data_IF_222321906317
#
_entry.id   IF_222321906317
#
_cell.length_a   1.000
_cell.length_b   1.000
_cell.length_c   1.000
_cell.angle_alpha   90.00
_cell.angle_beta   90.00
_cell.angle_gamma   90.00
#
_symmetry.space_group_name_H-M   'P 1'
#
loop_
_entity.id
_entity.type
_entity.pdbx_description
1 polymer ?
#
# COMPACT_ATOMS: atom_id res chain seq x y z
N UNK A 1 23.57 -11.88 30.56
CA UNK A 1 23.71 -12.63 28.89
C UNK A 1 22.47 -11.69 28.53
N UNK A 2 21.63 -10.77 29.50
CA UNK A 2 21.63 -9.75 28.79
C UNK A 2 21.25 -8.58 27.47
N UNK A 3 22.78 -8.19 27.18
CA UNK A 3 23.07 -7.12 26.39
C UNK A 3 23.05 -8.04 25.24
N UNK A 4 23.18 -8.98 24.95
CA UNK A 4 23.29 -10.25 23.49
C UNK A 4 22.03 -10.04 23.03
N UNK A 5 20.84 -9.93 23.76
CA UNK A 5 19.55 -9.91 23.42
C UNK A 5 19.17 -9.42 22.86
N UNK A 6 19.11 -8.16 23.61
CA UNK A 6 18.76 -6.70 23.08
C UNK A 6 19.17 -6.11 21.84
N UNK A 7 20.48 -6.25 21.39
CA UNK A 7 21.16 -6.32 19.88
C UNK A 7 20.47 -6.97 18.87
N UNK A 8 20.02 -8.38 19.20
CA UNK A 8 19.21 -8.94 18.21
C UNK A 8 17.87 -8.38 17.15
N UNK A 9 17.01 -7.91 18.89
CA UNK A 9 15.84 -7.45 18.83
C UNK A 9 16.29 -6.12 17.84
N UNK A 10 17.22 -5.03 18.00
CA UNK A 10 17.12 -4.17 17.19
C UNK A 10 17.87 -4.12 15.69
N UNK A 11 19.10 -5.41 15.67
CA UNK A 11 18.65 -5.81 14.28
C UNK A 11 17.46 -6.23 13.49
N UNK A 12 16.68 -7.23 13.87
CA UNK A 12 15.45 -7.12 13.27
C UNK A 12 14.94 -5.59 12.61
N UNK A 13 14.67 -5.32 14.12
CA UNK A 13 13.85 -3.94 13.96
C UNK A 13 14.44 -2.44 12.34
N UNK A 14 15.57 -2.65 12.36
CA UNK A 14 16.13 -2.22 11.64
C UNK A 14 16.25 -2.63 9.88
N UNK A 15 15.46 -4.01 9.98
CA UNK A 15 15.62 -4.80 8.19
C UNK A 15 14.48 -4.82 8.30
N UNK A 16 13.45 -4.75 8.97
CA UNK A 16 12.02 -4.03 8.69
C UNK A 16 12.11 -2.93 8.58
N UNK A 17 12.42 -1.55 8.94
CA UNK A 17 12.51 -0.56 8.68
C UNK A 17 13.25 -0.59 7.11
N UNK A 18 14.07 -0.78 6.71
CA UNK A 18 14.80 -1.02 5.00
C UNK A 18 13.89 -1.24 4.83
N UNK A 19 13.14 -2.52 5.02
CA UNK A 19 11.84 -2.98 4.09
C UNK A 19 11.26 -2.08 3.88
N UNK A 20 10.62 -1.40 4.92
CA UNK A 20 9.39 -0.22 4.49
C UNK A 20 10.01 0.87 3.63
N UNK A 21 11.40 1.10 3.96
CA UNK A 21 11.34 2.36 3.28
C UNK A 21 11.74 2.10 1.54
N UNK A 22 11.99 0.90 0.88
CA UNK A 22 12.10 0.15 0.11
C UNK A 22 10.54 0.50 -0.59
N UNK A 23 9.76 0.22 0.04
CA UNK A 23 8.28 -0.16 -0.26
C UNK A 23 7.28 1.12 -0.86
N UNK A 24 7.95 2.63 0.06
CA UNK A 24 7.62 3.80 -0.14
C UNK A 24 7.20 4.29 -1.46
N UNK A 25 6.47 4.79 -1.69
CA UNK A 25 6.25 5.70 -3.24
C UNK A 25 6.71 6.57 -3.32
N UNK A 26 7.93 6.15 -4.14
CA UNK A 26 8.89 7.42 -4.52
C UNK A 26 8.13 8.73 -4.60
N UNK A 27 8.15 9.82 -3.99
CA UNK A 27 7.40 11.09 -4.06
C UNK A 27 8.60 11.99 -5.27
N UNK A 28 7.82 11.57 -6.80
CA UNK A 28 9.07 12.11 -7.95
C UNK A 28 8.80 13.84 -7.17
N UNK A 29 9.50 14.63 -7.20
CA UNK A 29 10.32 15.87 -7.10
C UNK A 29 9.65 16.89 -8.56
N UNK A 30 8.28 16.42 -8.84
CA UNK A 30 8.12 17.89 -9.85
C UNK A 30 6.52 17.76 -9.31
N UNK A 31 5.83 17.84 -8.14
CA UNK A 31 4.56 17.68 -7.60
C UNK A 31 4.52 19.67 -7.25
N UNK A 32 5.38 20.42 -7.45
CA UNK A 32 5.81 21.72 -7.24
C UNK A 32 5.35 22.80 -8.83
N UNK A 33 4.87 22.25 -10.01
CA UNK A 33 4.28 23.20 -10.87
C UNK A 33 2.75 23.38 -10.51
N UNK A 34 2.73 24.53 -9.52
CA UNK A 34 1.69 24.65 -9.20
C UNK A 34 1.25 26.05 -9.80
N UNK A 35 0.09 26.22 -10.52
CA UNK A 35 -0.46 27.41 -11.26
C UNK A 35 0.09 28.14 -12.58
N UNK A 36 0.15 27.38 -13.41
CA UNK A 36 0.37 28.13 -14.71
C UNK A 36 -0.77 27.58 -15.41
N UNK A 37 -1.62 28.79 -16.01
CA UNK A 37 -2.84 27.96 -16.67
C UNK A 37 -2.56 27.57 -18.48
N UNK A 38 -1.33 26.43 -18.33
CA UNK A 38 -1.22 25.62 -19.58
C UNK A 38 -1.47 24.27 -19.42
N UNK A 39 -2.19 24.05 -20.36
CA UNK A 39 -3.02 22.83 -20.59
C UNK A 39 -2.25 22.30 -20.53
N UNK A 40 -0.96 21.77 -21.14
CA UNK A 40 0.04 20.42 -20.35
C UNK A 40 0.34 20.20 -18.55
N UNK A 41 0.07 21.29 -17.98
CA UNK A 41 0.48 20.84 -16.44
C UNK A 41 -0.81 20.45 -15.77
N UNK A 42 -2.13 20.82 -16.64
CA UNK A 42 -3.50 20.64 -16.23
C UNK A 42 -3.55 18.91 -16.49
N UNK A 43 -3.21 18.49 -17.33
CA UNK A 43 -2.94 17.40 -18.23
C UNK A 43 -2.29 16.26 -17.34
N UNK A 44 -1.15 17.03 -16.78
CA UNK A 44 0.04 16.30 -16.12
C UNK A 44 -0.94 15.71 -14.62
N UNK A 45 -1.62 16.67 -14.36
CA UNK A 45 -2.26 16.79 -12.58
C UNK A 45 -3.18 16.06 -13.12
N UNK A 46 -4.44 16.12 -13.99
CA UNK A 46 -5.46 14.40 -14.76
C UNK A 46 -4.36 13.65 -14.34
N UNK A 47 -3.46 12.98 -15.29
CA UNK A 47 -2.92 11.72 -15.69
C UNK A 47 -2.12 11.20 -14.12
N UNK A 48 -1.89 12.20 -13.67
CA UNK A 48 -1.53 11.95 -11.73
C UNK A 48 -2.08 11.61 -11.01
N UNK A 49 -3.53 12.19 -11.04
CA UNK A 49 -4.52 11.98 -10.17
C UNK A 49 -5.06 10.72 -10.44
N UNK A 50 -5.12 10.05 -11.53
CA UNK A 50 -5.19 8.97 -12.11
C UNK A 50 -4.24 7.98 -11.82
N UNK A 51 -2.79 8.28 -12.17
CA UNK A 51 -2.50 7.14 -11.73
C UNK A 51 -1.94 6.72 -9.95
N UNK A 52 -2.16 7.96 -8.93
CA UNK A 52 -1.89 7.71 -7.58
C UNK A 52 -3.47 7.54 -6.91
N UNK A 53 -4.62 7.88 -7.39
CA UNK A 53 -5.78 7.32 -6.60
C UNK A 53 -6.84 5.86 -7.32
N UNK A 54 -7.11 5.89 -8.81
CA UNK A 54 -8.37 4.59 -9.06
C UNK A 54 -7.16 4.13 -9.91
N UNK A 55 -6.23 3.86 -10.73
CA UNK A 55 -5.46 2.81 -10.96
C UNK A 55 -4.94 1.97 -9.37
N UNK A 56 -4.64 2.71 -8.38
CA UNK A 56 -4.02 1.78 -7.11
C UNK A 56 -4.54 0.72 -6.43
N UNK A 57 -6.20 1.80 -6.02
CA UNK A 57 -7.17 0.72 -5.73
C UNK A 57 -7.49 -0.28 -6.78
N UNK A 58 -8.06 0.15 -8.37
CA UNK A 58 -8.35 -0.72 -9.14
C UNK A 58 -6.80 -2.36 -8.84
N UNK A 59 -6.11 -1.94 -9.03
CA UNK A 59 -4.70 -2.99 -9.24
C UNK A 59 -5.11 -3.92 -7.91
N UNK A 60 -5.00 -3.30 -6.95
CA UNK A 60 -5.50 -4.26 -5.85
C UNK A 60 -6.67 -4.90 -5.77
N UNK A 61 -7.51 -4.46 -6.21
CA UNK A 61 -8.42 -5.13 -6.30
C UNK A 61 -8.68 -6.02 -6.93
N UNK A 62 -7.80 -6.40 -8.39
CA UNK A 62 -7.61 -7.47 -9.64
C UNK A 62 -6.75 -8.33 -9.14
N UNK A 63 -5.79 -8.35 -7.90
CA UNK A 63 -5.16 -8.94 -7.27
C UNK A 63 -6.35 -10.09 -6.64
N UNK A 64 -7.05 -9.36 -5.81
CA UNK A 64 -8.30 -9.76 -4.73
C UNK A 64 -8.98 -11.14 -5.98
N UNK A 65 -9.75 -10.98 -7.46
CA UNK A 65 -10.33 -11.40 -7.67
C UNK A 65 -9.41 -12.97 -8.34
N UNK A 66 -7.96 -12.30 -8.59
CA UNK A 66 -6.91 -13.82 -8.58
C UNK A 66 -7.10 -14.52 -7.69
N UNK A 67 -7.23 -14.56 -6.31
CA UNK A 67 -7.34 -15.27 -5.41
C UNK A 67 -8.36 -16.00 -5.21
N UNK A 68 -9.37 -15.30 -5.53
CA UNK A 68 -11.08 -15.80 -5.79
C UNK A 68 -11.05 -16.88 -6.55
N UNK A 69 -10.13 -16.40 -7.99
CA UNK A 69 -9.97 -17.41 -8.83
C UNK A 69 -9.10 -18.53 -8.69
N UNK A 70 -8.31 -18.95 -8.02
CA UNK A 70 -7.27 -19.71 -7.26
C UNK A 70 -8.09 -20.62 -6.08
N UNK A 71 -9.14 -20.14 -5.45
CA UNK A 71 -9.92 -20.65 -4.87
C UNK A 71 -10.66 -21.60 -5.51
N UNK A 72 -11.41 -21.25 -6.55
CA UNK A 72 -12.06 -21.75 -7.07
C UNK A 72 -11.49 -23.65 -7.95
N UNK A 73 -10.02 -23.14 -7.89
CA UNK A 73 -9.31 -24.41 -8.62
C UNK A 73 -9.30 -25.70 -7.56
N UNK A 74 -10.16 -25.44 -6.51
CA UNK A 74 -10.71 -26.66 -5.71
C UNK A 74 -9.72 -27.34 -4.57
N UNK A 75 -8.56 -27.00 -4.69
CA UNK A 75 -7.84 -27.27 -4.04
C UNK A 75 -7.04 -26.78 -2.40
N UNK A 76 -7.77 -25.53 -2.42
CA UNK A 76 -6.82 -24.70 -1.63
C UNK A 76 -7.42 -24.51 -0.31
N UNK A 77 -6.58 -24.53 0.49
CA UNK A 77 -6.64 -24.40 2.50
C UNK A 77 -7.71 -22.97 2.39
N UNK A 78 -8.90 -23.46 2.68
CA UNK A 78 -9.37 -22.56 3.66
C UNK A 78 -9.13 -20.73 4.05
N UNK A 79 -7.89 -21.46 4.89
CA UNK A 79 -6.86 -20.67 5.33
C UNK A 79 -6.36 -19.31 4.78
N UNK A 80 -5.79 -20.19 3.25
CA UNK A 80 -4.91 -19.09 2.65
C UNK A 80 -6.38 -17.91 2.24
N UNK A 81 -7.44 -18.17 1.87
CA UNK A 81 -8.23 -17.42 1.10
C UNK A 81 -8.62 -16.23 2.78
N UNK A 82 -8.72 -16.33 4.09
CA UNK A 82 -9.19 -15.88 4.76
C UNK A 82 -7.96 -14.86 5.60
N UNK A 83 -6.86 -15.42 4.85
CA UNK A 83 -5.30 -14.02 5.04
C UNK A 83 -5.45 -13.48 3.80
N UNK A 84 -5.60 -13.89 2.89
CA UNK A 84 -5.63 -12.73 1.87
C UNK A 84 -6.95 -11.80 2.37
N UNK A 85 -7.69 -12.19 2.74
CA UNK A 85 -9.23 -11.09 2.88
C UNK A 85 -9.36 -10.11 4.58
N UNK A 86 -8.18 -11.27 5.00
CA UNK A 86 -8.08 -9.97 6.58
C UNK A 86 -6.73 -9.02 5.37
N UNK A 87 -5.64 -9.60 4.62
CA UNK A 87 -4.38 -8.05 4.11
C UNK A 87 -5.43 -7.06 3.41
N UNK A 88 -6.44 -7.46 2.56
CA UNK A 88 -6.87 -6.78 1.76
C UNK A 88 -7.83 -5.58 2.29
N UNK A 89 -8.68 -6.00 4.12
CA UNK A 89 -8.98 -5.60 4.66
C UNK A 89 -8.17 -4.58 5.16
N UNK A 90 -6.67 -4.70 5.64
CA UNK A 90 -6.30 -4.19 6.33
C UNK A 90 -5.64 -3.24 5.59
N UNK A 91 -5.33 -2.86 4.26
CA UNK A 91 -4.92 -1.96 3.58
C UNK A 91 -5.41 -1.07 2.96
N UNK A 92 -7.02 -1.02 2.43
CA UNK A 92 -7.72 -0.12 2.47
C UNK A 92 -8.83 -0.15 3.41
N UNK A 93 -8.65 -0.93 4.61
CA UNK A 93 -9.47 0.25 5.88
C UNK A 93 -8.86 1.05 6.63
N UNK A 94 -7.27 0.71 6.65
CA UNK A 94 -6.16 1.59 7.22
C UNK A 94 -6.59 3.18 7.50
N UNK A 95 -6.91 3.62 6.39
CA UNK A 95 -7.50 5.50 5.95
C UNK A 95 -8.38 5.75 6.23
N UNK A 96 -9.60 4.86 6.76
CA UNK A 96 -10.39 5.33 7.35
C UNK A 96 -10.58 4.95 9.03
N UNK A 97 -9.61 4.38 9.17
CA UNK A 97 -9.46 4.16 10.97
C UNK A 97 -8.41 5.73 11.27
N UNK A 98 -7.83 6.04 10.27
CA UNK A 98 -6.72 7.19 10.36
C UNK A 98 -7.27 8.60 10.50
N UNK A 99 -8.27 8.76 9.60
CA UNK A 99 -9.13 9.23 9.47
C UNK A 99 -10.04 9.86 10.86
N UNK A 100 -11.05 8.85 11.70
CA UNK A 100 -11.54 8.54 12.87
C UNK A 100 -10.39 9.45 14.29
N UNK A 101 -9.18 8.82 14.23
CA UNK A 101 -8.34 9.37 14.62
C UNK A 101 -7.65 10.87 14.66
N UNK A 102 -7.75 10.87 13.52
CA UNK A 102 -7.30 12.62 12.73
C UNK A 102 -8.65 13.54 13.21
N UNK A 103 -9.53 13.23 13.79
CA UNK A 103 -11.11 13.69 13.59
C UNK A 103 -11.34 14.17 12.47
N UNK A 104 -11.56 13.67 11.19
CA UNK A 104 -11.83 14.21 9.90
C UNK A 104 -12.89 13.04 9.12
#
# INVERSE_FOLDING_TARGET
>A
MDQSMKSLSNLTTRYFAMLGLLLMPHAAMAQNAGQSNDPITSALVWMQSILLGPIATTLAVMAVAGVGFMMLTGRMNWRYGATVIIGVFIIFGAPRLVATIQGI
#
